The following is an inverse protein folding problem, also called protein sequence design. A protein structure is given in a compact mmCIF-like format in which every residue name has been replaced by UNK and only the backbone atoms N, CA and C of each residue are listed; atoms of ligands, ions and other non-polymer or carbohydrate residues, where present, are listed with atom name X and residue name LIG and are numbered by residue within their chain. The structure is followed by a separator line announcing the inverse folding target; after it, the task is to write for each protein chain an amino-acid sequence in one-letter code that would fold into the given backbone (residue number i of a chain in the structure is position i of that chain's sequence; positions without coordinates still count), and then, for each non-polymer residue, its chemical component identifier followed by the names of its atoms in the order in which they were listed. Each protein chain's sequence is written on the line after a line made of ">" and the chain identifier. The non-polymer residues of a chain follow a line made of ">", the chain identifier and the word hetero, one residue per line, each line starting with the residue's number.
data_IF_189939283144
#
_entry.id   IF_189939283144
#
_cell.length_a   1.000
_cell.length_b   1.000
_cell.length_c   1.000
_cell.angle_alpha   90.00
_cell.angle_beta   90.00
_cell.angle_gamma   90.00
#
_symmetry.space_group_name_H-M   'P 1'
#
loop_
_entity.id
_entity.type
_entity.pdbx_description
1 polymer ?
#
# COMPACT_ATOMS: atom_id res chain seq x y z
N UNK A 1 -62.71 32.81 27.43
CA UNK A 1 -61.22 32.07 27.66
C UNK A 1 -61.65 30.70 27.19
N UNK A 2 -61.56 30.40 25.56
CA UNK A 2 -61.86 29.30 24.72
C UNK A 2 -60.27 28.31 25.02
N UNK A 3 -61.05 26.99 25.16
CA UNK A 3 -59.80 25.82 25.80
C UNK A 3 -59.41 25.34 24.05
N UNK A 4 -58.24 25.19 24.08
CA UNK A 4 -57.72 24.67 22.86
C UNK A 4 -58.19 23.41 22.70
N UNK A 5 -58.56 23.41 21.32
CA UNK A 5 -59.06 22.19 20.76
C UNK A 5 -58.16 21.21 20.98
N UNK A 6 -58.72 19.74 20.94
CA UNK A 6 -57.61 18.53 21.35
C UNK A 6 -56.76 18.22 19.82
N UNK A 7 -57.07 18.64 18.94
CA UNK A 7 -56.11 18.63 17.50
C UNK A 7 -55.19 19.55 17.78
N UNK A 8 -55.19 21.46 18.32
CA UNK A 8 -54.24 21.88 18.74
C UNK A 8 -52.81 21.45 19.85
N UNK A 9 -53.60 20.44 20.62
CA UNK A 9 -53.14 19.98 21.83
C UNK A 9 -52.01 18.75 21.18
N UNK A 10 -52.98 17.68 19.90
CA UNK A 10 -51.88 17.01 19.44
C UNK A 10 -50.96 17.48 18.51
N UNK A 11 -50.89 18.60 17.22
CA UNK A 11 -50.25 19.14 16.93
C UNK A 11 -49.08 19.68 17.53
N UNK A 12 -49.41 20.51 18.53
CA UNK A 12 -48.17 20.59 19.42
C UNK A 12 -47.42 19.50 19.86
N UNK A 13 -47.78 18.51 20.37
CA UNK A 13 -47.26 17.34 20.88
C UNK A 13 -46.20 16.64 19.86
N UNK A 14 -46.68 16.56 18.45
CA UNK A 14 -45.96 15.89 16.98
C UNK A 14 -44.82 16.82 17.00
N UNK A 15 -45.00 18.20 17.29
CA UNK A 15 -43.75 19.20 17.01
C UNK A 15 -43.20 18.65 18.21
N UNK A 16 -43.27 18.82 19.41
CA UNK A 16 -42.68 18.40 20.30
C UNK A 16 -41.54 17.28 19.79
N UNK A 17 -42.14 16.33 19.74
CA UNK A 17 -41.63 14.82 19.18
C UNK A 17 -40.43 14.76 17.93
N UNK A 18 -40.64 15.67 17.10
CA UNK A 18 -39.51 16.30 16.22
C UNK A 18 -38.22 16.60 16.60
N UNK A 19 -38.63 17.14 17.64
CA UNK A 19 -36.94 18.14 18.48
C UNK A 19 -36.34 17.44 19.20
N UNK A 20 -36.64 15.85 19.34
CA UNK A 20 -35.91 15.07 20.04
C UNK A 20 -34.77 14.61 19.33
N UNK A 21 -33.37 15.00 19.93
CA UNK A 21 -32.02 14.44 18.42
C UNK A 21 -31.69 13.32 18.84
N UNK A 22 -31.87 12.82 17.37
CA UNK A 22 -31.68 11.18 17.82
C UNK A 22 -30.52 10.56 18.41
N UNK A 23 -30.93 9.28 19.23
CA UNK A 23 -29.67 8.81 19.98
C UNK A 23 -28.59 8.99 19.34
N UNK A 24 -28.09 8.69 17.98
CA UNK A 24 -26.82 9.07 17.14
C UNK A 24 -26.42 10.59 17.39
N UNK A 25 -27.11 11.39 17.87
CA UNK A 25 -27.19 12.86 17.54
C UNK A 25 -26.36 13.01 19.17
N UNK A 26 -27.05 12.61 20.45
CA UNK A 26 -26.82 12.39 21.10
C UNK A 26 -25.31 11.96 21.76
N UNK A 27 -24.96 10.34 21.07
CA UNK A 27 -24.09 10.03 21.39
C UNK A 27 -22.41 11.03 20.70
N UNK A 28 -22.93 11.61 19.62
CA UNK A 28 -22.16 12.62 19.22
C UNK A 28 -21.64 13.81 20.00
N UNK A 29 -22.88 14.00 20.73
CA UNK A 29 -22.58 15.37 21.41
C UNK A 29 -21.82 15.02 22.47
N UNK A 30 -21.99 13.79 23.63
CA UNK A 30 -21.15 13.16 24.56
C UNK A 30 -19.50 13.06 24.06
N UNK A 31 -19.57 12.86 22.64
CA UNK A 31 -17.89 12.90 22.32
C UNK A 31 -17.51 13.85 22.20
N UNK A 32 -18.41 14.78 21.69
CA UNK A 32 -18.08 16.06 22.12
C UNK A 32 -17.53 16.96 22.73
N UNK A 33 -18.05 16.70 23.69
CA UNK A 33 -18.26 17.24 25.22
C UNK A 33 -16.84 16.64 25.66
N UNK A 34 -16.77 15.41 25.80
CA UNK A 34 -15.51 14.77 26.37
C UNK A 34 -14.15 15.35 25.15
N UNK A 35 -14.33 15.74 23.92
CA UNK A 35 -12.83 16.16 23.50
C UNK A 35 -12.83 17.69 23.83
N UNK A 36 -13.38 18.50 24.00
CA UNK A 36 -13.34 19.91 24.22
C UNK A 36 -12.98 20.07 25.48
N UNK A 37 -13.58 19.22 26.64
CA UNK A 37 -12.52 19.07 28.08
C UNK A 37 -10.85 18.67 27.34
N UNK A 38 -10.28 17.89 26.79
CA UNK A 38 -9.15 17.49 26.24
C UNK A 38 -8.37 19.19 26.20
N UNK A 39 -8.99 19.88 25.35
CA UNK A 39 -8.64 21.42 25.16
C UNK A 39 -8.63 22.54 26.42
N UNK A 40 -8.94 22.14 27.26
CA UNK A 40 -8.67 23.16 28.28
C UNK A 40 -9.68 24.34 28.74
N UNK A 41 -10.84 23.99 27.42
CA UNK A 41 -12.06 24.74 27.98
C UNK A 41 -12.44 23.65 28.81
N UNK A 42 -12.81 24.55 30.35
CA UNK A 42 -13.44 24.35 31.71
C UNK A 42 -15.13 24.47 31.21
N UNK A 43 -15.80 23.45 30.85
CA UNK A 43 -17.62 23.62 30.50
C UNK A 43 -18.11 23.12 31.79
N UNK A 44 -17.48 22.45 32.78
CA UNK A 44 -18.05 21.35 33.46
C UNK A 44 -19.41 22.34 34.27
N UNK A 45 -18.90 23.80 34.61
CA UNK A 45 -19.97 24.12 35.63
C UNK A 45 -20.57 25.05 34.69
N UNK A 46 -20.53 25.37 33.81
CA UNK A 46 -21.70 26.03 33.04
C UNK A 46 -22.92 25.70 32.71
N UNK A 47 -24.01 27.00 32.63
CA UNK A 47 -25.50 26.13 31.90
C UNK A 47 -25.15 25.97 30.29
N UNK A 48 -25.75 25.61 29.81
CA UNK A 48 -26.24 25.08 28.10
C UNK A 48 -25.92 26.37 27.48
N UNK A 49 -26.58 27.43 27.91
CA UNK A 49 -26.61 28.27 26.62
C UNK A 49 -25.09 29.46 26.83
N UNK A 50 -24.24 29.08 27.89
CA UNK A 50 -22.94 29.95 28.39
C UNK A 50 -22.17 29.09 27.41
N UNK A 51 -21.81 27.41 27.88
CA UNK A 51 -21.50 26.20 27.18
C UNK A 51 -21.49 26.41 25.31
N UNK A 52 -22.68 26.99 24.66
CA UNK A 52 -23.18 27.31 23.35
C UNK A 52 -22.53 28.95 23.10
N UNK A 53 -22.47 29.51 23.90
CA UNK A 53 -21.72 30.68 23.82
C UNK A 53 -20.21 30.97 23.39
N UNK A 54 -19.33 30.18 24.41
CA UNK A 54 -18.43 29.95 24.74
C UNK A 54 -17.65 28.96 23.37
N UNK A 55 -18.33 28.17 22.87
CA UNK A 55 -18.30 27.19 22.16
C UNK A 55 -18.55 27.96 20.27
N UNK A 56 -19.35 28.65 20.22
CA UNK A 56 -19.02 29.77 19.12
C UNK A 56 -18.37 30.76 19.43
N UNK A 57 -18.22 31.48 20.37
CA UNK A 57 -16.94 32.58 20.51
C UNK A 57 -15.02 31.85 20.12
N UNK A 58 -14.94 30.75 20.54
CA UNK A 58 -13.81 29.75 20.35
C UNK A 58 -14.01 29.91 18.97
N UNK A 59 -14.66 28.79 18.08
CA UNK A 59 -15.04 28.87 16.66
C UNK A 59 -14.68 29.78 15.91
N UNK A 60 -15.57 31.13 16.44
CA UNK A 60 -15.31 32.08 15.10
C UNK A 60 -13.76 32.83 15.38
N UNK A 61 -12.80 32.38 16.75
CA UNK A 61 -11.60 32.41 16.63
C UNK A 61 -10.35 31.75 16.18
N UNK A 62 -11.11 30.63 15.34
CA UNK A 62 -10.18 29.56 15.06
C UNK A 62 -10.04 30.18 13.91
N UNK A 63 -8.69 30.33 13.23
CA UNK A 63 -8.16 30.77 11.61
C UNK A 63 -8.84 30.14 10.68
N UNK A 64 -8.72 28.81 10.65
CA UNK A 64 -9.19 27.58 9.32
C UNK A 64 -9.83 26.74 10.24
N UNK A 65 -10.86 26.76 10.33
CA UNK A 65 -11.83 25.44 11.24
C UNK A 65 -11.71 24.86 10.46
N UNK A 66 -11.39 23.27 10.86
CA UNK A 66 -11.41 21.89 10.38
C UNK A 66 -12.83 21.84 9.83
N UNK A 67 -12.31 21.19 8.17
CA UNK A 67 -13.64 20.85 7.39
C UNK A 67 -14.74 19.74 8.01
N UNK A 68 -14.34 19.04 8.58
CA UNK A 68 -14.73 17.80 9.40
C UNK A 68 -15.62 18.21 10.84
N UNK A 69 -15.00 18.34 11.53
CA UNK A 69 -15.43 18.70 12.87
C UNK A 69 -15.80 19.88 13.36
N UNK A 70 -15.37 21.04 12.89
CA UNK A 70 -15.50 22.24 12.92
C UNK A 70 -15.52 22.92 14.36
N UNK A 71 -14.44 22.15 15.15
CA UNK A 71 -13.98 22.46 16.25
C UNK A 71 -12.86 22.60 16.95
N UNK A 72 -11.90 22.45 15.87
CA UNK A 72 -10.30 22.42 16.21
C UNK A 72 -9.81 23.42 14.65
N UNK A 73 -8.94 23.52 14.97
CA UNK A 73 -7.97 24.30 13.94
C UNK A 73 -7.62 23.41 12.67
N UNK A 74 -7.77 23.66 11.68
CA UNK A 74 -7.81 22.60 10.27
C UNK A 74 -6.01 22.59 10.17
N UNK A 75 -5.43 21.93 10.35
CA UNK A 75 -3.41 21.90 9.98
C UNK A 75 -2.90 21.29 9.06
N UNK A 76 -4.06 20.30 8.46
CA UNK A 76 -3.27 19.57 7.54
C UNK A 76 -4.70 19.35 6.59
N UNK A 77 -3.69 19.11 5.72
CA UNK A 77 -4.85 19.00 4.13
C UNK A 77 -5.08 17.89 3.43
N UNK A 78 -6.85 17.58 3.50
CA UNK A 78 -7.22 16.25 2.81
C UNK A 78 -7.68 16.45 2.02
N UNK A 79 -7.25 16.39 0.84
CA UNK A 79 -7.54 16.56 -0.57
C UNK A 79 -7.52 18.05 -1.00
N UNK A 80 -8.77 19.54 -0.55
CA UNK A 80 -8.65 20.41 -0.67
C UNK A 80 -9.48 21.50 0.55
N UNK A 81 -9.67 20.62 1.52
CA UNK A 81 -9.76 21.05 2.46
C UNK A 81 -8.72 20.78 3.73
N UNK A 82 -8.91 22.07 4.70
CA UNK A 82 -8.29 21.63 6.05
C UNK A 82 -8.97 21.05 7.66
N UNK A 83 -8.16 19.73 7.82
CA UNK A 83 -8.99 19.13 8.92
C UNK A 83 -7.99 19.41 9.85
N UNK A 84 -8.30 18.66 11.26
CA UNK A 84 -7.80 18.96 12.05
C UNK A 84 -7.23 17.86 12.29
N UNK A 85 -6.07 17.25 13.13
CA UNK A 85 -4.99 16.23 13.27
C UNK A 85 -6.10 14.70 13.83
N UNK A 86 -7.08 14.86 14.75
CA UNK A 86 -8.10 14.03 15.03
C UNK A 86 -8.72 13.26 13.76
N UNK A 87 -9.49 14.58 13.18
CA UNK A 87 -10.33 13.97 11.72
C UNK A 87 -9.28 13.60 10.91
N UNK A 88 -8.24 13.77 10.72
CA UNK A 88 -7.06 13.00 9.80
C UNK A 88 -6.65 11.87 9.91
N UNK A 89 -6.28 11.94 11.37
CA UNK A 89 -6.17 10.31 11.63
C UNK A 89 -7.43 9.23 11.44
N UNK A 90 -8.52 10.15 11.73
CA UNK A 90 -9.88 8.51 12.04
C UNK A 90 -10.09 8.62 10.13
N UNK A 91 -10.13 9.55 9.12
CA UNK A 91 -10.03 9.27 7.64
C UNK A 91 -8.94 8.51 7.47
N UNK A 92 -7.97 8.66 7.09
CA UNK A 92 -6.82 7.60 7.15
C UNK A 92 -6.96 6.06 7.23
N UNK A 93 -6.96 6.21 9.12
CA UNK A 93 -7.71 5.62 9.61
C UNK A 93 -8.65 4.61 8.59
N UNK A 94 -9.92 4.87 8.44
CA UNK A 94 -11.02 4.59 7.86
C UNK A 94 -10.73 4.07 6.39
N UNK A 95 -9.82 4.87 5.64
CA UNK A 95 -9.87 4.36 4.40
C UNK A 95 -8.95 3.11 3.91
N UNK A 96 -8.12 2.60 5.08
CA UNK A 96 -7.33 1.78 4.88
C UNK A 96 -7.86 0.37 5.66
N UNK A 97 -9.02 1.06 6.80
CA UNK A 97 -9.78 -0.37 7.26
C UNK A 97 -11.55 -0.30 6.74
N UNK A 98 -11.43 0.06 5.77
CA UNK A 98 -12.47 -0.05 4.95
C UNK A 98 -12.37 -1.29 4.06
N UNK A 99 -10.95 -1.30 3.57
CA UNK A 99 -10.32 -2.63 2.16
C UNK A 99 -10.37 -3.66 3.36
N UNK A 100 -10.18 -3.75 4.42
CA UNK A 100 -10.17 -4.85 5.30
C UNK A 100 -11.37 -5.47 5.47
N UNK A 101 -12.28 -4.65 5.63
CA UNK A 101 -13.59 -4.69 5.81
C UNK A 101 -14.36 -5.06 4.92
N UNK A 102 -14.23 -4.62 3.70
CA UNK A 102 -14.95 -5.05 2.52
C UNK A 102 -14.32 -6.45 1.93
N UNK A 103 -13.19 -6.58 2.54
CA UNK A 103 -12.63 -8.34 2.20
C UNK A 103 -14.07 -9.26 3.60
N UNK A 104 -14.12 -10.52 3.42
CA UNK A 104 -15.38 -10.78 3.89
C UNK A 104 -14.37 -10.78 5.56
N UNK A 105 -15.70 -11.26 6.46
CA UNK A 105 -14.82 -11.31 8.02
C UNK A 105 -13.44 -11.46 8.44
N UNK A 106 -12.71 -10.80 9.19
CA UNK A 106 -11.53 -10.85 9.25
C UNK A 106 -11.09 -12.23 11.25
N UNK A 107 -12.40 -12.78 10.89
CA UNK A 107 -12.51 -13.95 11.90
C UNK A 107 -11.64 -15.03 11.48
N UNK A 108 -10.85 -15.17 10.55
CA UNK A 108 -9.94 -16.45 10.32
C UNK A 108 -8.42 -15.72 9.98
N UNK A 109 -8.43 -14.38 10.09
CA UNK A 109 -6.88 -13.84 9.98
C UNK A 109 -6.17 -14.43 11.29
N UNK A 110 -5.53 -15.73 11.12
CA UNK A 110 -4.64 -16.22 12.60
C UNK A 110 -3.42 -15.63 12.20
N UNK A 111 -2.44 -15.74 10.74
CA UNK A 111 -1.35 -15.18 10.87
C UNK A 111 -0.99 -14.07 9.74
N UNK A 112 -0.72 -13.00 9.98
CA UNK A 112 -0.65 -12.28 8.46
C UNK A 112 1.11 -12.01 8.37
N UNK A 113 1.42 -11.64 7.22
CA UNK A 113 2.89 -11.27 6.45
C UNK A 113 2.52 -9.75 6.56
N UNK A 114 3.49 -8.95 6.70
CA UNK A 114 3.56 -7.49 5.97
C UNK A 114 4.61 -7.41 5.24
N UNK A 115 4.52 -7.72 3.78
CA UNK A 115 6.24 -7.19 3.36
C UNK A 115 6.06 -5.60 2.57
N UNK A 116 7.39 -5.34 4.03
CA UNK A 116 8.00 -3.78 3.97
C UNK A 116 9.10 -3.92 2.88
N UNK A 117 8.98 -3.86 1.48
CA UNK A 117 10.25 -3.68 0.55
C UNK A 117 11.17 -2.78 0.84
N UNK A 118 12.30 -2.95 0.80
CA UNK A 118 13.12 -1.79 1.01
C UNK A 118 13.46 -1.06 -0.49
N UNK A 119 13.73 0.28 -0.30
CA UNK A 119 13.92 1.07 -1.75
C UNK A 119 15.00 0.84 -1.88
N UNK A 120 15.67 0.47 -2.44
CA UNK A 120 17.13 0.69 -3.47
C UNK A 120 17.64 2.12 -2.80
N UNK A 121 18.95 2.13 -2.53
CA UNK A 121 19.95 4.02 -2.01
C UNK A 121 19.91 4.32 -3.02
N UNK A 122 19.43 4.60 -4.80
CA UNK A 122 19.51 4.97 -5.78
C UNK A 122 18.69 6.37 -5.72
N UNK A 123 18.98 7.70 -6.06
CA UNK A 123 18.59 8.55 -6.64
C UNK A 123 17.28 8.95 -6.22
N UNK A 124 17.31 10.22 -5.38
CA UNK A 124 16.47 11.49 -5.06
C UNK A 124 16.34 12.13 -4.05
N UNK A 125 17.22 11.89 -3.12
CA UNK A 125 17.42 12.83 -2.23
C UNK A 125 17.74 13.94 -1.92
N UNK A 126 18.43 15.13 -3.32
CA UNK A 126 19.14 15.89 -3.59
C UNK A 126 18.18 17.64 -3.51
N UNK A 127 17.30 17.33 -3.81
CA UNK A 127 16.13 18.41 -3.93
C UNK A 127 15.48 18.96 -2.79
N UNK A 128 15.30 18.45 -1.68
CA UNK A 128 14.55 19.21 -0.29
C UNK A 128 15.71 19.21 1.07
N UNK A 129 16.17 20.18 1.31
CA UNK A 129 16.02 20.56 2.96
C UNK A 129 15.27 20.22 4.01
N UNK A 130 14.24 19.08 3.45
CA UNK A 130 13.42 18.50 4.29
C UNK A 130 13.42 17.12 4.58
N UNK A 131 13.49 16.87 5.87
CA UNK A 131 13.64 15.48 6.73
C UNK A 131 13.14 14.35 6.32
N UNK A 132 14.77 13.59 5.97
CA UNK A 132 15.06 12.53 4.94
C UNK A 132 13.87 11.50 5.51
N UNK A 133 12.71 11.55 4.36
CA UNK A 133 10.99 11.01 4.48
C UNK A 133 11.98 9.31 4.23
N UNK A 134 11.26 8.58 5.21
CA UNK A 134 11.46 7.20 5.46
C UNK A 134 9.77 6.39 4.49
N UNK A 135 9.87 6.10 3.68
CA UNK A 135 8.31 5.47 3.14
C UNK A 135 7.78 4.41 3.67
N UNK A 136 9.01 3.58 3.76
CA UNK A 136 8.87 2.14 4.88
C UNK A 136 8.36 2.51 6.44
N UNK A 137 8.30 3.51 7.04
CA UNK A 137 8.48 3.74 8.09
C UNK A 137 7.01 4.15 8.70
N UNK A 138 6.49 4.97 7.38
CA UNK A 138 5.51 5.52 7.25
C UNK A 138 4.12 4.54 6.80
N UNK A 139 4.42 3.50 5.85
CA UNK A 139 3.59 1.99 5.61
C UNK A 139 3.50 1.47 6.50
N UNK A 140 4.40 1.45 6.91
CA UNK A 140 4.62 0.16 8.70
C UNK A 140 3.90 1.58 10.17
N UNK A 141 3.79 2.65 10.05
CA UNK A 141 2.79 3.32 10.99
C UNK A 141 1.68 2.69 10.76
N UNK A 142 1.02 3.52 9.74
CA UNK A 142 -0.20 3.16 9.01
C UNK A 142 -0.99 1.75 9.15
N UNK A 143 -0.15 0.89 8.52
CA UNK A 143 -0.36 -0.85 8.46
C UNK A 143 -0.94 -0.91 10.07
N UNK A 144 0.36 -1.16 10.74
CA UNK A 144 0.27 -1.36 11.96
C UNK A 144 -0.99 -0.74 13.38
N UNK A 145 -1.32 0.45 12.55
CA UNK A 145 -2.27 1.22 12.93
C UNK A 145 -3.72 0.41 12.97
N UNK A 146 -3.57 0.00 11.67
CA UNK A 146 -4.95 -0.37 10.88
C UNK A 146 -5.11 -1.52 11.50
N UNK A 147 -3.79 -2.08 11.56
CA UNK A 147 -3.95 -3.98 11.83
C UNK A 147 -4.38 -4.06 13.87
N UNK A 148 -2.96 -3.27 14.49
CA UNK A 148 -3.55 -3.14 15.59
C UNK A 148 -5.11 -2.85 16.76
N UNK A 149 -5.65 -2.37 15.88
CA UNK A 149 -6.83 -1.75 16.15
C UNK A 149 -8.11 -2.56 15.80
N UNK A 150 -8.09 -3.59 14.59
CA UNK A 150 -8.67 -4.97 14.32
C UNK A 150 -8.68 -5.74 15.97
N UNK A 151 -7.67 -5.70 16.26
CA UNK A 151 -7.57 -6.50 17.84
C UNK A 151 -8.26 -6.12 19.10
N UNK A 152 -8.67 -4.63 19.20
CA UNK A 152 -9.21 -4.32 20.10
C UNK A 152 -11.13 -4.17 19.86
N UNK A 153 -11.60 -4.87 18.93
CA UNK A 153 -13.33 -5.35 18.59
C UNK A 153 -13.80 -6.71 19.49
N UNK A 154 -12.63 -7.60 20.07
CA UNK A 154 -13.00 -8.58 21.10
C UNK A 154 -12.14 -9.92 19.76
N UNK A 155 -11.56 -9.96 18.51
CA UNK A 155 -11.05 -10.62 17.49
C UNK A 155 -9.95 -10.06 17.58
N UNK A 156 -8.58 -11.13 18.28
CA UNK A 156 -7.17 -10.80 18.11
C UNK A 156 -6.51 -11.46 16.71
N UNK A 157 -6.11 -10.65 15.99
CA UNK A 157 -5.05 -11.11 15.21
C UNK A 157 -4.17 -11.52 16.01
N UNK A 158 -3.52 -12.87 15.72
CA UNK A 158 -2.84 -13.85 16.84
C UNK A 158 -1.81 -13.14 16.88
N UNK A 159 -0.90 -13.42 15.52
CA UNK A 159 -0.10 -13.25 14.99
C UNK A 159 0.51 -12.09 13.35
N UNK A 160 0.96 -11.34 13.92
CA UNK A 160 1.71 -10.16 12.95
C UNK A 160 3.46 -10.61 12.93
N UNK A 161 3.42 -11.19 11.17
CA UNK A 161 5.14 -10.86 11.23
C UNK A 161 5.40 -9.82 9.83
N UNK A 162 6.73 -9.26 10.02
CA UNK A 162 7.14 -8.30 9.10
C UNK A 162 8.04 -8.94 8.13
N UNK A 163 8.23 -9.26 7.26
CA UNK A 163 9.07 -9.10 5.90
C UNK A 163 10.01 -8.15 5.69
N UNK A 164 11.39 -7.58 5.99
CA UNK A 164 12.20 -6.86 4.92
C UNK A 164 12.83 -7.33 4.35
N UNK A 165 12.72 -7.06 2.96
CA UNK A 165 13.29 -6.85 1.60
C UNK A 165 14.36 -5.93 1.63
N UNK A 166 16.10 -6.74 2.34
CA UNK A 166 16.74 -5.76 2.07
C UNK A 166 17.65 -5.68 0.97
N UNK A 167 18.05 -4.63 0.21
CA UNK A 167 18.15 -4.33 -0.93
C UNK A 167 19.55 -3.37 -0.83
N UNK A 168 20.53 -3.67 0.52
CA UNK A 168 21.74 -2.59 0.76
C UNK A 168 21.07 -1.79 1.66
N UNK A 169 20.31 -1.11 1.84
CA UNK A 169 19.72 -0.11 2.60
C UNK A 169 20.06 0.00 4.20
N UNK A 170 20.74 -0.20 4.89
CA UNK A 170 21.44 -0.14 6.22
C UNK A 170 20.27 0.65 6.95
N UNK A 171 20.40 2.04 6.81
CA UNK A 171 19.51 2.76 7.54
C UNK A 171 18.10 2.55 7.52
N UNK A 172 17.53 2.32 6.51
CA UNK A 172 16.07 1.49 6.40
C UNK A 172 15.47 0.19 6.93
N UNK A 173 16.71 -0.41 7.12
CA UNK A 173 17.16 -1.90 7.72
C UNK A 173 16.81 -1.69 9.13
N UNK A 174 17.81 -0.61 9.86
CA UNK A 174 17.77 -0.02 11.14
C UNK A 174 16.67 0.29 11.21
N UNK A 175 16.12 1.28 10.64
CA UNK A 175 14.87 1.83 11.49
C UNK A 175 13.68 0.32 11.39
N UNK A 176 13.51 -0.54 10.51
CA UNK A 176 12.35 -1.61 9.97
C UNK A 176 12.83 -2.42 11.48
N UNK A 177 14.13 -2.62 11.86
CA UNK A 177 14.40 -3.31 12.88
C UNK A 177 13.75 -2.59 14.30
N UNK A 178 14.31 -1.15 14.38
CA UNK A 178 13.69 -0.56 15.70
C UNK A 178 12.67 -0.45 15.80
N UNK A 179 11.42 -0.20 15.06
CA UNK A 179 10.29 -0.52 14.75
C UNK A 179 9.49 -1.99 15.06
N UNK A 180 10.13 -3.05 14.97
CA UNK A 180 10.31 -4.21 14.95
C UNK A 180 10.15 -4.37 16.79
N UNK A 181 11.15 -4.34 17.15
CA UNK A 181 11.60 -4.07 18.98
C UNK A 181 10.70 -3.28 19.64
N UNK A 182 10.36 -1.88 18.95
CA UNK A 182 9.44 -1.08 19.67
C UNK A 182 7.84 -1.78 19.82
N UNK A 183 7.43 -2.54 18.55
CA UNK A 183 5.96 -3.00 18.59
C UNK A 183 6.30 -4.56 18.92
N UNK A 184 7.39 -5.16 19.21
CA UNK A 184 6.98 -6.40 19.60
C UNK A 184 6.76 -7.09 18.58
N UNK A 185 7.28 -6.99 17.69
CA UNK A 185 6.78 -7.67 16.40
C UNK A 185 7.45 -8.63 15.77
N UNK A 186 7.62 -9.63 15.43
CA UNK A 186 8.87 -10.72 14.82
C UNK A 186 9.45 -9.97 13.01
N UNK A 187 10.09 -9.92 13.24
CA UNK A 187 11.02 -9.20 11.99
C UNK A 187 11.82 -10.67 11.14
N UNK A 188 11.90 -10.87 9.74
CA UNK A 188 12.15 -11.23 9.40
C UNK A 188 12.49 -10.24 8.17
N UNK A 189 14.24 -10.71 7.86
CA UNK A 189 15.26 -9.96 7.00
C UNK A 189 15.46 -10.57 5.91
N UNK A 190 14.81 -10.55 4.81
CA UNK A 190 16.25 -11.49 3.46
C UNK A 190 16.47 -10.24 2.44
N UNK A 191 17.67 -10.96 2.70
CA UNK A 191 18.19 -10.20 1.27
C UNK A 191 18.09 -10.54 -0.20
N UNK A 192 17.89 -9.63 -0.89
CA UNK A 192 17.29 -10.52 -2.28
C UNK A 192 18.20 -11.17 -3.13
N UNK A 193 19.57 -11.20 -2.61
CA UNK A 193 20.38 -12.19 -3.25
C UNK A 193 20.46 -13.22 -2.99
N UNK A 194 19.56 -13.49 -1.49
CA UNK A 194 19.38 -15.06 -1.03
C UNK A 194 18.82 -16.00 -1.95
N UNK A 195 17.89 -15.23 -2.94
CA UNK A 195 17.44 -16.02 -4.38
C UNK A 195 18.67 -16.48 -5.39
N UNK A 196 19.38 -16.27 -5.15
CA UNK A 196 21.01 -16.04 -5.86
C UNK A 196 22.32 -17.12 -5.63
N UNK A 197 21.96 -17.41 -4.24
CA UNK A 197 22.88 -18.19 -3.43
C UNK A 197 23.42 -17.51 -2.51
N UNK A 198 22.90 -15.76 -1.94
CA UNK A 198 23.73 -14.82 -1.25
C UNK A 198 24.76 -14.27 -2.07
N UNK A 199 24.81 -14.56 -3.47
CA UNK A 199 26.00 -13.48 -4.29
C UNK A 199 25.23 -11.91 -4.74
N UNK A 200 25.62 -10.73 -4.63
CA UNK A 200 24.72 -9.88 -5.50
C UNK A 200 25.55 -9.78 -6.77
N UNK A 201 27.04 -10.26 -6.99
CA UNK A 201 27.40 -10.86 -8.27
C UNK A 201 26.26 -11.51 -9.16
N UNK A 202 26.00 -12.45 -8.75
CA UNK A 202 24.93 -13.54 -9.02
C UNK A 202 23.71 -12.26 -8.95
N UNK A 203 23.64 -12.28 -8.86
CA UNK A 203 21.53 -11.40 -9.28
C UNK A 203 22.55 -10.58 -10.13
N UNK A 204 23.31 -9.41 -9.74
CA UNK A 204 23.81 -8.85 -11.39
C UNK A 204 23.74 -9.06 -12.14
N UNK A 205 24.64 -10.20 -11.85
CA UNK A 205 24.82 -11.12 -13.56
C UNK A 205 23.63 -11.24 -14.43
N UNK A 206 22.58 -12.21 -13.46
CA UNK A 206 21.05 -12.69 -13.65
C UNK A 206 20.53 -11.13 -14.52
N UNK A 207 20.46 -9.81 -13.81
CA UNK A 207 19.50 -8.80 -14.25
C UNK A 207 20.24 -8.42 -15.22
N UNK A 208 21.56 -8.42 -15.77
CA UNK A 208 21.79 -8.51 -16.79
C UNK A 208 22.00 -9.21 -18.00
N UNK A 209 21.29 -10.13 -17.83
CA UNK A 209 20.54 -11.18 -18.99
C UNK A 209 19.52 -10.31 -19.37
N UNK A 210 18.47 -9.33 -18.84
CA UNK A 210 17.39 -8.73 -19.35
C UNK A 210 17.80 -6.91 -19.52
N UNK A 211 16.75 -6.61 -20.36
CA UNK A 211 16.85 -5.09 -20.62
C UNK A 211 16.04 -4.56 -19.32
N UNK A 212 14.84 -5.09 -19.87
CA UNK A 212 14.18 -4.18 -18.05
C UNK A 212 14.63 -4.76 -16.42
N UNK A 213 15.82 -4.44 -16.17
CA UNK A 213 16.40 -5.14 -15.04
C UNK A 213 15.25 -5.02 -13.86
N UNK A 214 14.98 -3.84 -13.83
CA UNK A 214 14.06 -3.07 -12.63
C UNK A 214 12.53 -3.90 -12.72
N UNK A 215 12.02 -4.41 -13.72
CA UNK A 215 10.79 -5.08 -14.06
C UNK A 215 10.79 -6.77 -13.58
N UNK A 216 12.23 -7.21 -14.04
CA UNK A 216 12.61 -8.72 -13.35
C UNK A 216 13.00 -8.76 -11.78
N UNK A 217 13.51 -7.53 -11.24
CA UNK A 217 14.01 -7.47 -9.95
C UNK A 217 12.44 -7.44 -9.02
N UNK A 218 11.69 -6.33 -9.41
CA UNK A 218 9.80 -6.47 -8.72
C UNK A 218 9.81 -7.83 -9.29
N UNK A 219 9.77 -8.85 -10.04
CA UNK A 219 9.53 -10.11 -9.74
C UNK A 219 9.76 -11.01 -9.22
N UNK A 220 11.22 -11.12 -9.11
CA UNK A 220 12.09 -11.91 -7.58
C UNK A 220 11.87 -11.21 -6.43
N UNK A 221 11.63 -9.91 -5.89
CA UNK A 221 11.06 -9.42 -5.12
C UNK A 221 9.79 -9.84 -4.50
N UNK A 222 8.80 -10.21 -5.53
CA UNK A 222 6.99 -10.61 -5.46
C UNK A 222 7.40 -12.38 -4.87
N UNK A 223 8.14 -12.79 -5.99
CA UNK A 223 8.36 -14.46 -5.66
C UNK A 223 8.97 -14.52 -4.43
N UNK A 224 9.96 -13.94 -4.07
CA UNK A 224 10.31 -13.90 -2.70
C UNK A 224 9.91 -13.43 -1.32
N UNK A 225 8.86 -12.90 -1.20
CA UNK A 225 7.61 -12.71 -0.42
C UNK A 225 7.02 -13.96 -0.76
N UNK A 226 6.25 -14.23 -1.72
CA UNK A 226 5.19 -15.86 -1.62
C UNK A 226 6.49 -16.91 -0.90
N UNK A 227 7.60 -17.03 -1.24
CA UNK A 227 8.56 -17.96 -1.14
C UNK A 227 8.46 -17.87 0.75
N UNK A 228 8.45 -16.56 0.92
CA UNK A 228 8.91 -16.12 2.49
C UNK A 228 7.52 -16.58 3.35
N UNK A 229 5.99 -16.48 2.79
CA UNK A 229 5.19 -16.25 2.80
C UNK A 229 4.32 -17.92 3.27
N UNK A 230 5.19 -18.64 2.24
CA UNK A 230 4.47 -20.44 2.46
C UNK A 230 5.57 -21.10 3.17
N UNK A 231 6.95 -20.45 3.62
CA UNK A 231 7.55 -20.65 4.58
C UNK A 231 7.30 -20.72 5.92
N UNK A 232 6.89 -19.44 6.28
CA UNK A 232 6.01 -19.05 7.83
C UNK A 232 4.68 -19.38 7.84
N UNK A 233 4.17 -20.01 7.09
CA UNK A 233 2.66 -20.58 7.09
C UNK A 233 1.72 -19.70 7.01
N UNK A 234 1.57 -18.79 6.85
CA UNK A 234 0.64 -17.05 6.66
C UNK A 234 -0.61 -17.53 6.08
N UNK A 235 -1.08 -17.33 6.50
CA UNK A 235 -2.74 -17.05 5.77
C UNK A 235 -2.96 -15.73 4.47
N UNK A 236 -2.47 -14.72 4.88
CA UNK A 236 -2.42 -13.63 4.54
C UNK A 236 -0.94 -12.63 4.36
N UNK A 237 -1.06 -12.18 3.67
CA UNK A 237 -0.25 -10.91 2.99
C UNK A 237 -0.51 -9.75 2.63
N UNK A 238 0.18 -9.00 3.34
CA UNK A 238 -0.26 -7.11 3.57
C UNK A 238 1.05 -6.81 2.62
N UNK A 239 0.88 -6.27 1.26
CA UNK A 239 1.85 -5.22 0.60
C UNK A 239 1.73 -3.96 0.82
N UNK A 240 2.59 -3.13 0.70
CA UNK A 240 2.52 -1.68 1.35
C UNK A 240 2.28 -0.84 0.25
N UNK A 241 2.40 -1.35 -1.44
CA UNK A 241 1.71 -0.57 -2.21
C UNK A 241 0.59 0.57 -2.34
N UNK A 242 0.93 2.06 -1.81
CA UNK A 242 -0.44 2.73 -2.14
C UNK A 242 -0.95 2.81 -3.04
N UNK A 243 -1.85 3.68 -3.32
CA UNK A 243 -2.97 4.53 -4.03
C UNK A 243 -1.68 4.87 -5.57
N UNK A 244 -1.20 5.60 -5.53
CA UNK A 244 0.00 6.31 -5.89
C UNK A 244 0.97 5.10 -7.04
N UNK A 245 1.30 4.33 -6.22
CA UNK A 245 1.78 2.94 -6.81
C UNK A 245 1.08 2.19 -7.58
N UNK A 246 -0.09 1.46 -7.02
CA UNK A 246 -0.61 1.03 -7.88
C UNK A 246 -1.11 1.93 -9.25
N UNK A 247 -1.28 3.26 -9.08
CA UNK A 247 -1.78 3.50 -10.42
C UNK A 247 -0.35 3.98 -11.30
N UNK A 248 0.41 3.85 -10.78
CA UNK A 248 1.60 3.84 -11.61
C UNK A 248 2.38 2.71 -12.36
N UNK A 249 2.96 2.09 -11.64
CA UNK A 249 2.49 0.05 -12.22
C UNK A 249 1.61 -0.41 -12.79
N UNK A 250 0.13 0.07 -12.28
CA UNK A 250 -0.40 -0.34 -13.57
C UNK A 250 -0.57 0.49 -15.11
N UNK A 251 -0.41 2.26 -15.28
CA UNK A 251 0.22 2.49 -16.05
C UNK A 251 0.90 2.28 -16.83
N UNK A 252 2.19 1.94 -15.93
CA UNK A 252 3.22 0.95 -16.63
C UNK A 252 3.05 0.01 -17.40
N UNK A 253 2.24 -1.48 -16.68
CA UNK A 253 1.85 -2.16 -17.28
C UNK A 253 1.16 -2.16 -18.87
N UNK A 254 -0.08 -1.24 -18.60
CA UNK A 254 -0.87 -1.20 -20.10
C UNK A 254 0.25 -0.43 -21.26
N UNK A 255 0.95 0.14 -20.27
CA UNK A 255 1.80 1.02 -21.62
C UNK A 255 2.94 0.07 -22.17
N UNK A 256 2.90 -0.93 -21.63
CA UNK A 256 3.91 -2.02 -22.25
C UNK A 256 3.02 -3.39 -22.60
N UNK A 257 1.80 -3.10 -23.08
CA UNK A 257 0.83 -3.78 -23.43
C UNK A 257 0.35 -5.07 -22.76
N UNK A 258 0.59 -5.23 -21.50
CA UNK A 258 0.91 -6.09 -20.32
C UNK A 258 -0.82 -6.14 -19.44
N UNK A 259 -1.79 -5.58 -20.56
CA UNK A 259 -3.41 -4.91 -19.83
C UNK A 259 -3.55 -5.88 -18.69
N UNK A 260 -3.60 -7.81 -18.73
CA UNK A 260 -4.04 -8.01 -18.01
C UNK A 260 -3.72 -8.27 -16.77
N UNK A 261 -2.28 -8.16 -16.81
CA UNK A 261 -1.09 -8.40 -15.96
C UNK A 261 -1.49 -6.93 -14.49
N UNK A 262 -2.46 -6.36 -15.05
CA UNK A 262 -2.63 -4.81 -14.22
C UNK A 262 -3.90 -5.44 -12.85
N UNK A 263 -4.43 -6.95 -13.24
CA UNK A 263 -5.61 -7.18 -12.53
C UNK A 263 -5.37 -7.50 -11.26
N UNK A 264 -3.90 -7.91 -10.89
CA UNK A 264 -3.12 -8.16 -10.08
C UNK A 264 -2.76 -7.09 -8.94
N UNK A 265 -2.67 -5.97 -9.40
CA UNK A 265 -2.14 -4.67 -8.78
C UNK A 265 -3.82 -3.74 -8.47
N UNK A 266 -4.75 -4.20 -8.82
CA UNK A 266 -5.90 -3.22 -8.92
C UNK A 266 -6.56 -3.40 -7.82
N UNK A 267 -6.35 -4.66 -7.63
CA UNK A 267 -7.35 -5.02 -6.43
C UNK A 267 -7.08 -5.09 -5.03
N UNK A 268 -8.06 -4.78 -4.57
CA UNK A 268 -7.73 -4.30 -3.08
C UNK A 268 -7.27 -5.69 -1.77
N UNK A 269 -7.79 -6.96 -2.48
CA UNK A 269 -7.56 -8.30 -2.29
C UNK A 269 -7.84 -8.80 -3.50
N UNK A 270 -6.76 -9.84 -3.67
CA UNK A 270 -6.50 -10.78 -4.72
C UNK A 270 -6.23 -11.85 -3.97
N UNK A 271 -6.65 -12.91 -4.40
CA UNK A 271 -6.59 -14.90 -4.22
C UNK A 271 -4.99 -14.58 -5.24
N UNK A 272 -4.12 -15.34 -4.93
CA UNK A 272 -2.73 -15.75 -5.25
C UNK A 272 -2.73 -17.01 -5.01
N UNK A 273 -2.42 -17.89 -6.22
CA UNK A 273 -2.01 -19.33 -6.01
C UNK A 273 -0.76 -19.42 -6.45
N UNK A 274 0.20 -20.22 -5.50
CA UNK A 274 1.72 -19.83 -5.26
C UNK A 274 1.88 -21.23 -4.60
N UNK A 275 2.29 -22.07 -5.33
CA UNK A 275 2.26 -23.37 -5.57
C UNK A 275 1.22 -24.23 -5.01
N UNK A 276 1.29 -25.22 -4.07
CA UNK A 276 -0.47 -25.59 -3.58
C UNK A 276 -1.00 -24.60 -2.71
N UNK A 277 -0.36 -23.70 -2.21
CA UNK A 277 -1.39 -22.36 -1.41
C UNK A 277 -1.45 -22.02 -2.20
N UNK A 278 -2.93 -21.48 -1.07
CA UNK A 278 -3.91 -19.73 -1.87
C UNK A 278 -3.62 -18.86 -0.83
N UNK A 279 -2.78 -17.93 -1.43
CA UNK A 279 -2.69 -16.40 -0.34
C UNK A 279 -3.45 -15.35 -0.51
N UNK A 280 -4.77 -14.90 0.74
CA UNK A 280 -5.16 -13.57 0.43
C UNK A 280 -4.34 -12.19 0.44
N UNK A 281 -3.89 -11.45 -0.58
CA UNK A 281 -3.40 -10.67 -0.15
C UNK A 281 -3.37 -9.11 -1.12
N UNK A 282 -3.42 -8.38 0.37
CA UNK A 282 -4.26 -7.05 0.77
C UNK A 282 -3.06 -6.08 0.28
N UNK A 283 -3.93 -5.12 0.03
CA UNK A 283 -2.89 -3.71 -0.36
C UNK A 283 -4.28 -2.72 0.37
N UNK A 284 -3.72 -2.48 1.83
CA UNK A 284 -4.48 -1.89 2.67
C UNK A 284 -4.11 -0.44 2.63
N UNK A 285 -2.92 0.20 1.92
CA UNK A 285 -2.59 1.50 1.21
C UNK A 285 -3.71 2.15 0.29
N UNK A 286 -4.57 0.98 -0.66
CA UNK A 286 -4.90 1.86 -2.22
C UNK A 286 -5.53 2.62 -1.65
N UNK A 287 -6.22 3.52 -1.29
CA UNK A 287 -6.95 4.44 -1.37
C UNK A 287 -6.26 6.23 -0.47
N UNK A 288 -5.00 5.77 -0.27
CA UNK A 288 -3.72 6.41 0.04
C UNK A 288 -2.73 7.07 -0.58
N UNK A 289 -2.53 8.39 -0.63
CA UNK A 289 -1.34 8.33 -1.70
C UNK A 289 -0.43 9.06 -0.98
N UNK A 290 0.60 9.09 -1.28
CA UNK A 290 2.21 9.71 -0.72
C UNK A 290 1.96 10.53 0.48
N UNK A 291 1.45 11.25 -0.02
CA UNK A 291 1.22 12.34 0.84
C UNK A 291 0.19 12.13 1.75
N UNK A 292 -0.35 11.88 1.97
CA UNK A 292 -1.39 11.50 2.90
C UNK A 292 -1.01 10.35 3.96
N UNK A 293 -0.07 9.49 3.48
CA UNK A 293 0.61 8.39 4.02
C UNK A 293 2.07 9.19 4.95
N UNK A 294 2.35 10.19 4.35
CA UNK A 294 3.67 10.85 5.32
C UNK A 294 2.73 11.90 6.52
N UNK A 295 1.76 12.34 5.81
CA UNK A 295 1.02 13.29 7.25
C UNK A 295 0.94 12.63 7.97
N UNK A 296 0.26 11.39 7.72
CA UNK A 296 -0.09 10.39 8.80
C UNK A 296 0.86 9.90 9.55
N UNK A 297 2.03 9.75 9.03
CA UNK A 297 3.30 9.09 9.48
C UNK A 297 3.83 10.20 10.70
N UNK A 298 3.79 11.83 10.49
CA UNK A 298 4.11 12.72 11.00
C UNK A 298 3.34 13.35 12.16
N UNK A 299 2.09 12.74 12.38
CA UNK A 299 1.45 13.03 13.86
C UNK A 299 1.58 11.65 14.32
N UNK A 300 1.65 10.73 13.60
CA UNK A 300 2.04 9.34 14.97
C UNK A 300 3.35 9.42 14.89
N UNK A 301 4.40 10.33 14.79
CA UNK A 301 5.52 10.35 15.38
C UNK A 301 6.06 11.31 15.89
N UNK A 302 4.40 12.31 16.52
CA UNK A 302 4.22 13.48 17.73
C UNK A 302 3.92 12.91 18.87
N UNK A 303 3.59 11.52 19.21
CA UNK A 303 2.37 11.21 20.11
C UNK A 303 3.83 10.73 21.11
N UNK A 304 3.68 10.65 22.62
CA UNK A 304 4.80 10.02 23.65
C UNK A 304 5.22 8.96 23.81
N UNK A 305 4.04 7.72 23.06
CA UNK A 305 4.85 6.83 22.51
C UNK A 305 5.95 6.26 21.99
N UNK A 306 6.08 7.22 20.91
CA UNK A 306 7.25 7.21 19.44
C UNK A 306 8.33 8.09 20.11
N UNK A 307 8.74 8.53 21.23
CA UNK A 307 9.68 9.50 21.62
C UNK A 307 11.39 8.85 21.31
N UNK A 308 11.51 7.85 21.54
CA UNK A 308 12.63 6.26 21.36
C UNK A 308 12.93 6.97 19.72
N UNK A 309 11.78 6.00 19.20
CA UNK A 309 11.98 6.55 17.77
C UNK A 309 12.53 7.68 17.22
N UNK A 310 11.75 8.39 17.58
CA UNK A 310 12.12 10.06 17.31
C UNK A 310 13.39 10.56 17.17
N UNK A 311 14.05 10.00 18.51
CA UNK A 311 15.76 10.31 18.65
C UNK A 311 15.94 9.44 17.89
N UNK A 312 15.94 8.08 17.56
CA UNK A 312 16.60 7.04 16.90
C UNK A 312 16.82 7.51 15.33
N UNK A 313 15.53 8.05 15.02
CA UNK A 313 15.59 8.78 13.78
C UNK A 313 16.53 10.12 13.16
N UNK A 314 16.59 11.08 14.30
CA UNK A 314 17.65 12.56 14.54
C UNK A 314 18.86 11.64 14.22
N UNK A 315 19.51 10.40 15.21
CA UNK A 315 20.69 9.44 15.11
C UNK A 315 20.91 9.19 13.77
N UNK A 316 20.11 8.58 13.11
CA UNK A 316 20.10 8.18 11.48
C UNK A 316 20.52 9.47 10.87
N UNK A 317 19.57 9.94 10.74
CA UNK A 317 19.71 11.61 10.47
C UNK A 317 21.22 12.07 10.39
N UNK A 318 21.73 12.41 11.62
CA UNK A 318 23.08 12.99 11.59
C UNK A 318 23.85 11.60 11.01
N UNK A 319 23.99 10.59 11.38
CA UNK A 319 24.88 9.83 10.32
C UNK A 319 25.23 9.64 8.84
N UNK A 320 23.51 9.87 8.50
CA UNK A 320 23.65 10.23 6.92
C UNK A 320 23.89 11.22 6.27
N UNK A 321 24.33 12.34 7.25
CA UNK A 321 24.76 13.71 7.03
C UNK A 321 26.30 13.73 7.17
N UNK A 322 26.54 13.08 7.99
CA UNK A 322 28.30 12.91 8.61
C UNK A 322 28.78 12.14 7.02
N UNK A 323 27.80 10.89 6.68
CA UNK A 323 28.14 9.96 4.93
C UNK A 323 28.09 10.72 3.94
N UNK A 324 27.31 11.46 4.00
CA UNK A 324 26.84 12.21 2.57
C UNK A 324 27.63 12.94 1.97
N UNK A 325 28.47 14.09 3.24
CA UNK A 325 29.94 14.52 2.76
C UNK A 325 30.62 13.75 2.33
N UNK A 326 30.88 12.46 2.50
CA UNK A 326 31.84 11.25 1.91
C UNK A 326 31.45 10.44 0.52
N UNK A 327 29.78 10.85 0.41
CA UNK A 327 29.69 9.75 -0.48
C UNK A 327 29.19 10.66 -2.31
N UNK A 328 29.68 11.59 -2.05
CA UNK A 328 30.17 12.56 -3.59
C UNK A 328 31.01 11.93 -4.67
N UNK A 329 31.43 10.63 -4.15
CA UNK A 329 32.26 9.92 -5.13
C UNK A 329 31.67 9.10 -5.60
N UNK A 330 30.94 8.34 -5.18
CA UNK A 330 29.81 6.95 -5.41
C UNK A 330 28.57 7.54 -6.63
N UNK A 331 28.12 8.52 -6.28
CA UNK A 331 27.26 9.04 -7.01
C UNK A 331 27.66 9.49 -8.66
N UNK A 332 28.93 9.45 -8.99
CA UNK A 332 29.45 9.68 -10.52
C UNK A 332 29.03 8.54 -11.35
N UNK A 333 28.80 7.45 -11.02
CA UNK A 333 28.49 5.79 -11.52
C UNK A 333 27.33 5.69 -11.72
N UNK A 334 26.07 6.39 -11.11
CA UNK A 334 25.00 6.34 -11.02
C UNK A 334 23.87 7.24 -12.01
N UNK A 335 25.22 8.68 -11.81
CA UNK A 335 24.04 9.33 -13.29
C UNK A 335 23.65 9.29 -14.35
N UNK A 336 24.26 7.72 -15.26
CA UNK A 336 24.05 7.36 -16.27
C UNK A 336 23.18 6.24 -16.67
N UNK A 337 22.21 6.22 -14.95
CA UNK A 337 20.58 5.17 -15.32
C UNK A 337 19.48 6.14 -16.60
N UNK A 338 18.93 5.40 -17.85
CA UNK A 338 18.42 6.13 -18.44
C UNK A 338 17.38 5.88 -17.24
N UNK A 339 16.17 7.09 -17.42
CA UNK A 339 15.08 6.77 -16.82
C UNK A 339 14.18 6.01 -17.28
N UNK A 340 13.58 4.85 -16.09
CA UNK A 340 12.66 4.02 -16.08
C UNK A 340 11.50 4.82 -16.57
N UNK A 341 10.44 3.81 -17.33
CA UNK A 341 8.52 4.25 -17.62
C UNK A 341 8.23 4.42 -16.20
N UNK A 342 8.03 4.33 -14.95
CA UNK A 342 8.15 4.11 -13.77
C UNK A 342 8.89 5.14 -13.00
N UNK A 343 10.10 5.72 -13.36
CA UNK A 343 10.24 7.08 -12.97
C UNK A 343 9.50 8.27 -13.62
N UNK A 344 9.33 8.18 -15.01
CA UNK A 344 8.03 8.93 -15.46
C UNK A 344 7.35 8.79 -15.33
N UNK A 345 6.34 7.84 -15.32
CA UNK A 345 4.74 8.03 -14.67
C UNK A 345 5.03 8.17 -13.17
N UNK A 346 5.86 8.41 -11.91
CA UNK A 346 6.04 8.68 -11.17
C UNK A 346 5.94 10.43 -10.82
N UNK A 347 6.74 10.67 -11.52
CA UNK A 347 6.96 12.18 -11.94
C UNK A 347 5.48 12.35 -12.70
N UNK A 348 4.97 12.01 -13.30
CA UNK A 348 3.34 12.29 -13.86
C UNK A 348 2.68 12.43 -13.19
N UNK A 349 2.53 11.21 -12.26
CA UNK A 349 1.00 11.13 -11.40
C UNK A 349 1.76 11.91 -10.38
N UNK A 350 2.58 12.53 -9.47
CA UNK A 350 3.21 13.43 -8.77
C UNK A 350 3.08 14.75 -9.37
N UNK A 351 3.09 15.41 -10.41
CA UNK A 351 2.70 16.85 -10.81
C UNK A 351 1.03 16.37 -11.48
N UNK A 352 0.49 15.69 -11.46
CA UNK A 352 -1.19 15.75 -11.78
C UNK A 352 -2.21 16.03 -10.64
N UNK A 353 -1.52 15.01 -9.70
CA UNK A 353 -2.41 14.95 -7.56
C UNK A 353 -1.81 16.68 -7.49
N UNK A 354 -0.52 17.24 -7.95
CA UNK A 354 -0.66 19.03 -7.20
C UNK A 354 -1.50 20.05 -7.84
N UNK A 355 -1.63 19.88 -8.78
CA UNK A 355 -2.60 20.73 -10.05
C UNK A 355 -4.28 19.90 -10.20
N UNK A 356 -4.22 18.49 -10.07
CA UNK A 356 -5.48 18.04 -10.37
C UNK A 356 -5.84 17.18 -8.98
N UNK A 357 -6.00 17.24 -7.48
CA UNK A 357 -5.94 16.60 -6.62
C UNK A 357 -7.44 15.63 -6.59
N UNK A 358 -7.12 14.17 -6.65
CA UNK A 358 -7.82 12.98 -6.53
C UNK A 358 -7.75 12.81 -8.04
N UNK A 359 -6.52 13.04 -8.88
CA UNK A 359 -6.11 12.33 -10.38
C UNK A 359 -5.67 10.79 -9.94
N UNK A 360 -5.23 10.21 -8.63
CA UNK A 360 -4.95 9.41 -8.59
C UNK A 360 -6.36 8.37 -7.95
N UNK A 361 -7.08 8.87 -7.21
CA UNK A 361 -7.94 8.28 -7.05
C UNK A 361 -9.22 7.84 -8.27
N UNK A 362 -9.31 8.36 -9.63
CA UNK A 362 -10.15 8.58 -10.48
C UNK A 362 -9.34 7.50 -11.47
N UNK A 363 -8.51 7.49 -11.59
CA UNK A 363 -7.68 6.74 -11.89
C UNK A 363 -7.76 4.89 -11.55
N UNK A 364 -7.50 5.09 -10.04
CA UNK A 364 -7.72 3.37 -9.13
C UNK A 364 -9.26 3.31 -9.67
N UNK A 365 -10.36 3.77 -9.42
CA UNK A 365 -10.99 3.58 -9.43
C UNK A 365 -12.18 3.54 -11.31
N UNK A 366 -11.50 4.40 -12.04
CA UNK A 366 -11.18 2.92 -13.49
C UNK A 366 -10.96 2.04 -13.81
N UNK A 367 -9.68 1.85 -13.17
CA UNK A 367 -9.05 0.70 -13.14
C UNK A 367 -10.00 -0.62 -12.48
N UNK A 368 -10.53 -0.35 -11.22
CA UNK A 368 -11.50 -0.77 -10.66
C UNK A 368 -12.77 -1.36 -11.74
N UNK A 369 -13.07 -0.49 -12.02
CA UNK A 369 -14.80 -0.69 -13.60
C UNK A 369 -13.77 -1.75 -15.27
N UNK A 370 -12.70 -1.74 -14.96
CA UNK A 370 -12.19 -2.40 -16.46
C UNK A 370 -12.13 -3.73 -15.59
N UNK A 371 -11.40 -3.90 -14.37
CA UNK A 371 -11.51 -5.44 -14.12
C UNK A 371 -12.70 -6.39 -14.38
N UNK A 372 -13.89 -6.31 -14.54
CA UNK A 372 -14.72 -6.84 -14.20
C UNK A 372 -14.62 -7.43 -15.99
N UNK A 373 -14.15 -7.17 -17.22
CA UNK A 373 -14.24 -7.15 -18.26
C UNK A 373 -12.99 -8.60 -18.61
N UNK A 374 -12.57 -8.96 -18.15
CA UNK A 374 -11.23 -9.68 -18.23
C UNK A 374 -11.33 -11.10 -17.93
N UNK A 375 -11.60 -12.50 -18.94
CA UNK A 375 -12.12 -13.75 -18.34
C UNK A 375 -10.60 -14.01 -18.53
N UNK A 376 -10.08 -14.69 -17.44
CA UNK A 376 -8.91 -15.22 -17.20
C UNK A 376 -8.46 -16.77 -16.87
N UNK A 377 -8.00 -16.96 -17.66
CA UNK A 377 -7.33 -18.76 -16.83
C UNK A 377 -7.14 -18.86 -15.87
N UNK A 378 -6.91 -20.33 -15.39
CA UNK A 378 -6.96 -20.59 -14.07
C UNK A 378 -5.36 -20.55 -13.79
N UNK A 379 -4.69 -21.11 -14.45
CA UNK A 379 -3.30 -21.30 -14.21
C UNK A 379 -1.98 -19.71 -14.12
N UNK A 380 -1.67 -19.48 -13.23
CA UNK A 380 -1.04 -18.57 -12.85
C UNK A 380 0.54 -18.75 -13.83
N UNK A 381 1.15 -17.29 -14.30
CA UNK A 381 2.05 -17.71 -14.98
C UNK A 381 3.28 -18.10 -13.63
N UNK A 382 4.46 -19.03 -14.23
CA UNK A 382 5.33 -19.56 -12.78
C UNK A 382 6.38 -18.32 -12.31
N UNK A 383 6.58 -17.63 -13.65
CA UNK A 383 7.84 -16.51 -13.38
C UNK A 383 7.32 -15.01 -12.98
N UNK A 384 5.54 -14.30 -13.07
CA UNK A 384 5.50 -13.47 -12.42
C UNK A 384 4.44 -13.23 -11.43
N UNK A 385 3.89 -15.39 -11.56
CA UNK A 385 2.70 -15.25 -10.72
C UNK A 385 1.50 -14.51 -11.42
N UNK A 386 1.57 -14.14 -12.14
CA UNK A 386 0.56 -12.94 -13.07
C UNK A 386 -0.55 -13.62 -13.83
N UNK A 387 -1.48 -13.74 -13.81
CA UNK A 387 -2.64 -14.07 -14.30
C UNK A 387 -2.37 -14.39 -16.06
N UNK A 388 -2.42 -15.75 -16.25
CA UNK A 388 -2.04 -15.52 -18.30
C UNK A 388 -3.19 -15.07 -18.73
N UNK A 389 -2.77 -14.42 -19.70
CA UNK A 389 -3.29 -13.60 -21.09
C UNK A 389 -3.93 -14.51 -22.21
N UNK A 390 -5.37 -14.73 -22.10
CA UNK A 390 -5.74 -14.71 -23.64
C UNK A 390 -5.40 -13.94 -24.64
N UNK A 391 -4.99 -14.29 -25.50
CA UNK A 391 -4.29 -13.51 -26.74
C UNK A 391 -5.74 -13.73 -27.76
N UNK A 392 -6.32 -12.15 -27.20
CA UNK A 392 -7.98 -12.19 -27.81
C UNK A 392 -7.84 -10.59 -29.21
N UNK A 393 -7.02 -10.30 -29.12
CA UNK A 393 -6.24 -9.07 -30.07
C UNK A 393 -6.05 -9.68 -31.29
N UNK A 394 -6.27 -9.21 -32.55
CA UNK A 394 -5.62 -9.55 -33.74
C UNK A 394 -4.25 -9.02 -33.53
N UNK A 395 -3.88 -7.69 -33.26
CA UNK A 395 -2.55 -7.09 -33.20
C UNK A 395 -1.76 -7.90 -31.91
N UNK A 396 -2.44 -8.41 -31.20
CA UNK A 396 -1.26 -9.50 -29.83
C UNK A 396 -1.15 -10.75 -30.57
N UNK A 397 -2.43 -11.07 -31.55
CA UNK A 397 -2.18 -12.36 -32.26
C UNK A 397 -0.47 -11.72 -33.68
N UNK A 398 -0.79 -10.81 -34.12
CA UNK A 398 0.34 -10.48 -34.96
C UNK A 398 1.83 -10.85 -34.47
N UNK A 399 1.81 -10.09 -33.45
CA UNK A 399 2.76 -10.17 -32.48
C UNK A 399 3.70 -11.34 -31.95
N UNK A 400 2.32 -12.37 -31.72
CA UNK A 400 2.46 -13.47 -31.29
C UNK A 400 2.67 -14.56 -32.32
N UNK A 401 2.34 -14.10 -33.54
CA UNK A 401 2.60 -14.92 -34.82
C UNK A 401 4.06 -14.43 -35.13
N UNK A 402 4.48 -13.67 -34.81
CA UNK A 402 6.50 -13.44 -34.94
C UNK A 402 7.13 -14.29 -33.39
N UNK A 403 6.35 -14.07 -32.34
CA UNK A 403 6.69 -14.93 -31.64
C UNK A 403 6.64 -16.54 -31.60
N UNK A 404 5.61 -16.68 -32.89
CA UNK A 404 5.67 -18.10 -33.12
C UNK A 404 6.21 -19.21 -33.30
N UNK A 405 7.49 -18.33 -34.21
CA UNK A 405 8.92 -19.23 -34.62
C UNK A 405 9.76 -19.13 -33.44
N UNK A 406 9.64 -18.49 -32.60
CA UNK A 406 10.49 -18.10 -31.41
C UNK A 406 10.84 -19.91 -30.46
N UNK A 407 12.18 -20.15 -29.84
CA UNK A 407 11.82 -21.16 -28.86
C UNK A 407 11.28 -20.51 -27.37
N UNK A 408 10.61 -19.40 -27.17
CA UNK A 408 9.81 -18.88 -26.49
C UNK A 408 8.53 -19.82 -25.83
N UNK A 409 7.99 -20.18 -27.00
CA UNK A 409 6.67 -20.73 -26.90
C UNK A 409 6.46 -22.10 -25.95
N UNK A 410 7.84 -22.93 -26.42
CA UNK A 410 8.03 -23.77 -25.54
C UNK A 410 7.94 -23.69 -24.02
N UNK A 411 8.24 -22.72 -23.63
CA UNK A 411 7.94 -22.56 -21.97
C UNK A 411 6.51 -22.19 -21.83
N UNK A 412 5.97 -23.22 -21.49
CA UNK A 412 4.58 -23.98 -20.68
C UNK A 412 4.17 -22.39 -20.22
N UNK A 413 3.20 -21.82 -20.24
CA UNK A 413 3.00 -21.10 -19.02
C UNK A 413 3.69 -20.38 -18.48
N UNK A 414 3.86 -19.40 -19.39
CA UNK A 414 4.56 -17.71 -18.78
C UNK A 414 3.33 -16.61 -19.61
N UNK A 415 2.57 -15.98 -19.16
CA UNK A 415 2.17 -14.80 -19.36
C UNK A 415 2.32 -14.19 -20.47
N UNK A 416 2.32 -13.35 -21.39
CA UNK A 416 2.12 -12.86 -22.88
C UNK A 416 3.66 -11.69 -22.11
N UNK A 417 3.09 -11.17 -20.97
CA UNK A 417 4.63 -9.66 -20.28
C UNK A 417 5.34 -10.96 -20.22
N UNK A 418 5.62 -11.77 -19.63
CA UNK A 418 7.00 -12.70 -19.53
C UNK A 418 7.56 -13.17 -20.69
N UNK A 419 7.02 -13.32 -21.65
CA UNK A 419 7.17 -13.91 -22.73
C UNK A 419 7.94 -13.31 -23.30
N UNK A 420 7.61 -11.70 -23.73
CA UNK A 420 7.95 -10.61 -23.94
C UNK A 420 9.49 -10.58 -23.80
N UNK A 421 9.03 -10.37 -22.64
CA UNK A 421 10.72 -10.08 -21.59
C UNK A 421 11.44 -11.09 -22.01
N UNK A 422 11.28 -12.08 -21.76
CA UNK A 422 12.08 -13.47 -22.27
C UNK A 422 12.82 -13.44 -23.80
N UNK A 423 11.63 -13.02 -24.65
CA UNK A 423 12.27 -12.86 -26.02
C UNK A 423 13.41 -11.80 -26.12
N UNK A 424 12.94 -10.65 -25.43
CA UNK A 424 13.94 -9.44 -25.58
C UNK A 424 15.36 -9.84 -24.66
N UNK A 425 15.57 -10.56 -23.92
CA UNK A 425 16.53 -11.13 -23.46
C UNK A 425 18.04 -10.59 -24.01
N UNK A 426 18.68 -10.84 -23.43
CA UNK A 426 20.37 -10.93 -24.22
C UNK A 426 20.76 -12.18 -24.84
N UNK A 427 20.37 -13.04 -23.82
CA UNK A 427 20.73 -14.54 -23.83
C UNK A 427 19.52 -15.26 -24.29
N UNK A 428 20.33 -16.86 -24.65
CA UNK A 428 19.31 -17.88 -25.03
C UNK A 428 18.44 -18.28 -23.38
N UNK A 429 17.02 -18.47 -23.85
CA UNK A 429 15.80 -19.07 -23.35
C UNK A 429 16.58 -19.88 -22.00
N UNK A 430 17.13 -21.10 -22.55
CA UNK A 430 17.81 -21.93 -22.06
C UNK A 430 18.63 -21.90 -21.02
N UNK A 431 19.33 -20.38 -21.39
CA UNK A 431 20.67 -20.03 -20.64
C UNK A 431 19.53 -19.38 -19.17
N UNK A 432 18.53 -18.30 -19.64
CA UNK A 432 17.78 -17.91 -18.87
C UNK A 432 17.08 -19.13 -17.83
N UNK A 433 16.30 -19.97 -17.89
CA UNK A 433 15.80 -21.11 -17.12
C UNK A 433 17.07 -21.86 -16.29
N UNK A 434 18.13 -21.64 -17.01
CA UNK A 434 19.10 -22.53 -16.14
C UNK A 434 19.61 -21.71 -15.15
N UNK A 435 19.56 -20.14 -15.25
CA UNK A 435 19.98 -19.15 -13.86
C UNK A 435 18.69 -18.83 -13.20
N UNK A 436 17.67 -19.18 -13.63
CA UNK A 436 16.52 -18.89 -12.95
C UNK A 436 16.62 -19.04 -11.18
N UNK A 437 16.70 -18.42 -9.97
CA UNK A 437 15.86 -18.76 -8.78
C UNK A 437 15.77 -19.71 -8.99
N UNK A 438 16.03 -21.26 -7.66
CA UNK A 438 15.37 -22.35 -7.42
C UNK A 438 13.88 -22.60 -7.14
N UNK A 439 13.29 -21.52 -6.35
CA UNK A 439 12.43 -21.00 -5.71
C UNK A 439 10.99 -21.25 -7.54
N UNK A 440 11.53 -20.15 -8.13
CA UNK A 440 10.74 -19.84 -9.98
C UNK A 440 11.00 -21.44 -10.22
N UNK A 441 11.94 -21.83 -10.42
CA UNK A 441 12.06 -23.09 -11.35
C UNK A 441 11.36 -24.01 -10.82
N UNK A 442 11.44 -24.35 -9.02
CA UNK A 442 9.86 -24.97 -8.52
C UNK A 442 8.68 -24.93 -8.98
N UNK A 443 8.50 -23.49 -9.09
CA UNK A 443 7.22 -22.80 -9.47
C UNK A 443 6.76 -23.67 -11.49
N UNK A 444 7.56 -23.40 -11.94
CA UNK A 444 7.48 -23.95 -13.26
C UNK A 444 6.82 -25.27 -13.49
N UNK A 445 8.15 -26.04 -12.58
CA UNK A 445 7.73 -27.56 -12.77
C UNK A 445 5.82 -27.74 -11.77
N UNK A 446 5.95 -27.10 -11.00
CA UNK A 446 4.46 -27.43 -10.37
C UNK A 446 3.17 -26.50 -11.45
N UNK A 447 3.46 -25.30 -12.19
CA UNK A 447 2.64 -25.07 -13.25
C UNK A 447 2.63 -26.01 -13.82
N UNK A 448 3.67 -26.78 -14.81
CA UNK A 448 3.32 -27.77 -15.18
C UNK A 448 2.41 -28.72 -15.11
N UNK A 449 2.45 -29.35 -13.82
CA UNK A 449 1.74 -30.43 -13.24
C UNK A 449 0.08 -30.43 -12.82
N UNK A 450 0.11 -29.09 -13.07
CA UNK A 450 -1.41 -28.22 -12.21
C UNK A 450 -1.93 -28.56 -14.10
N UNK A 451 -1.46 -28.10 -15.22
CA UNK A 451 -1.79 -28.19 -16.54
C UNK A 451 -2.31 -29.10 -17.05
N UNK A 452 -0.97 -30.37 -16.82
CA UNK A 452 -1.27 -31.87 -17.32
C UNK A 452 -2.68 -32.36 -16.27
N UNK A 453 -2.67 -32.11 -14.98
CA UNK A 453 -4.39 -32.35 -14.33
C UNK A 453 -5.77 -31.83 -15.00
N UNK A 454 -4.90 -30.31 -15.61
CA UNK A 454 -6.14 -29.66 -15.60
C UNK A 454 -6.92 -30.33 -17.18
N UNK A 455 -6.08 -31.20 -18.20
CA UNK A 455 -6.13 -31.56 -19.47
C UNK A 455 -6.86 -33.01 -19.31
N UNK A 456 -6.29 -33.46 -18.11
CA UNK A 456 -7.29 -34.72 -17.90
C UNK A 456 -8.42 -34.82 -17.53
N UNK A 457 -8.89 -33.56 -17.18
CA UNK A 457 -10.39 -33.04 -16.66
C UNK A 457 -11.27 -32.72 -17.55
N UNK A 458 -10.39 -32.28 -18.90
CA UNK A 458 -11.46 -31.97 -20.33
C UNK A 458 -11.46 -33.21 -20.98
#
# INVERSE_FOLDING_TARGET
>A
MENPTKDQVKLQEKKKQQNIPSKATQSKRKQIQQQIAIQGLDLENLTEEEREQKIKQHIEALKNPCANCKQQEGQYTLRKQLVCEICYNQKIYSKAYNHIRGAKPMEMFKKVLVAVVGEYPILDQKKSNEIIYDPLAADFTVLKTVLGKVRNGNKVLNEIEILYLDLGNENSKLTVQKWAELYKVNLHIKHINEAFGGSDENLAKFLKQFKDQDEVLKIVKYNLIMETSQKLDVDYLCLSDCGQDIAKNTFALVSQGRGISMLQEINSVSKVQYRQKEFLVFRILKDLINSEIYEYYKIQMKLPENKELQEFQKTLQNKQEENSKNAALFDKNLKQKKPTMEDILSTFFDKLQVTFPSTVHTALRSLDKVRDKYQVEKCPCFFCLGKQDKIVNQLELDTYEELGKSKVQQVENLCFGCMRMFKNANISIEQIMENLPPFIKENQIISMKLQEQQKEKQ
#
